data_IF_034488842316
#
_entry.id   IF_034488842316
#
_cell.length_a   1.000
_cell.length_b   1.000
_cell.length_c   1.000
_cell.angle_alpha   90.00
_cell.angle_beta   90.00
_cell.angle_gamma   90.00
#
_symmetry.space_group_name_H-M   'P 1'
#
loop_
_entity.id
_entity.type
_entity.pdbx_description
1 polymer ?
#
# COMPACT_ATOMS: atom_id res chain seq x y z
N UNK A 1 33.30 20.72 20.11
CA UNK A 1 34.32 20.31 18.64
C UNK A 1 33.13 19.71 17.53
N UNK A 2 33.03 20.42 16.33
CA UNK A 2 32.48 20.19 16.11
C UNK A 2 33.36 19.31 14.27
N UNK A 3 33.78 18.07 14.34
CA UNK A 3 34.16 17.22 13.46
C UNK A 3 33.81 17.61 11.85
N UNK A 4 34.17 18.06 10.99
CA UNK A 4 33.59 18.07 9.84
C UNK A 4 33.93 16.83 8.65
N UNK A 5 33.20 16.05 8.03
CA UNK A 5 34.10 14.64 7.12
C UNK A 5 34.78 15.73 6.08
N UNK A 6 36.09 15.69 6.42
CA UNK A 6 36.99 15.82 5.27
C UNK A 6 37.40 14.94 3.64
N UNK A 7 36.22 13.86 3.41
CA UNK A 7 36.59 13.10 2.87
C UNK A 7 35.46 13.22 1.21
N UNK A 8 36.21 13.26 0.13
CA UNK A 8 35.59 13.48 -1.36
C UNK A 8 34.71 12.29 -1.86
N UNK A 9 34.95 10.96 -0.81
CA UNK A 9 34.35 9.61 -1.12
C UNK A 9 32.90 9.86 -0.01
N UNK A 10 33.21 10.48 0.89
CA UNK A 10 31.87 10.49 1.57
C UNK A 10 30.91 11.56 0.74
N UNK A 11 30.92 12.39 0.05
CA UNK A 11 30.09 13.64 -0.44
C UNK A 11 29.42 12.77 -1.91
N UNK A 12 30.07 11.65 -2.03
CA UNK A 12 29.43 10.41 -2.81
C UNK A 12 28.36 9.25 -2.40
N UNK A 13 28.90 8.84 -1.33
CA UNK A 13 27.81 8.15 -0.37
C UNK A 13 26.68 8.90 -0.30
N UNK A 14 26.48 10.56 0.03
CA UNK A 14 25.67 11.37 0.85
C UNK A 14 24.64 11.83 -0.43
N UNK A 15 25.25 11.53 -1.55
CA UNK A 15 24.30 12.14 -2.75
C UNK A 15 23.86 10.76 -3.45
N UNK A 16 24.09 9.52 -3.53
CA UNK A 16 23.01 8.80 -3.86
C UNK A 16 22.25 8.13 -3.04
N UNK A 17 22.15 8.73 -1.51
CA UNK A 17 20.94 8.26 -0.54
C UNK A 17 19.99 9.66 -1.35
N UNK A 18 19.99 10.35 -2.21
CA UNK A 18 18.90 11.65 -2.61
C UNK A 18 18.73 11.06 -3.61
N UNK A 19 18.04 10.17 -4.41
CA UNK A 19 17.08 9.88 -5.62
C UNK A 19 16.22 8.15 -4.88
N UNK A 20 16.02 8.56 -3.60
CA UNK A 20 14.63 7.95 -3.55
C UNK A 20 13.67 8.67 -3.50
N UNK A 21 12.59 8.41 -5.03
CA UNK A 21 11.56 8.86 -4.99
C UNK A 21 10.90 9.79 -3.76
N UNK A 22 10.75 10.63 -3.81
CA UNK A 22 10.11 12.25 -2.83
C UNK A 22 8.79 11.43 -3.05
N UNK A 23 7.90 10.70 -4.19
CA UNK A 23 7.16 10.36 -4.05
C UNK A 23 6.71 8.69 -3.31
N UNK A 24 7.66 8.31 -2.83
CA UNK A 24 7.47 7.18 -1.96
C UNK A 24 6.95 7.10 -0.57
N UNK A 25 6.84 8.49 -0.17
CA UNK A 25 7.08 8.76 1.14
C UNK A 25 4.49 8.32 1.61
N UNK A 26 4.34 7.22 1.70
CA UNK A 26 3.68 6.70 2.60
C UNK A 26 2.14 7.56 2.41
N UNK A 27 1.21 6.52 1.71
CA UNK A 27 -0.11 7.15 1.53
C UNK A 27 -1.57 7.13 3.06
N UNK A 28 -0.89 6.67 4.33
CA UNK A 28 -0.78 6.50 5.12
C UNK A 28 -0.78 8.28 6.19
N UNK A 29 0.30 8.58 5.60
CA UNK A 29 0.30 10.11 6.30
C UNK A 29 -0.93 11.13 5.61
N UNK A 30 -1.25 10.83 4.45
CA UNK A 30 -2.22 11.42 4.09
C UNK A 30 -3.56 11.34 4.46
N UNK A 31 -3.53 10.09 4.66
CA UNK A 31 -4.96 9.55 5.41
C UNK A 31 -5.44 10.14 7.25
N UNK A 32 -3.88 9.82 7.76
CA UNK A 32 -3.97 10.01 9.08
C UNK A 32 -3.80 11.79 9.04
N UNK A 33 -3.35 12.42 8.56
CA UNK A 33 -3.08 14.23 8.04
C UNK A 33 -5.07 14.69 8.00
N UNK A 34 -5.50 13.68 6.86
CA UNK A 34 -6.68 14.15 6.81
C UNK A 34 -7.71 13.93 7.97
N UNK A 35 -7.83 12.98 8.51
CA UNK A 35 -8.87 12.11 9.54
C UNK A 35 -8.05 13.41 10.89
N UNK A 36 -6.64 13.32 11.22
CA UNK A 36 -6.33 14.60 12.28
C UNK A 36 -6.89 15.83 11.43
N UNK A 37 -6.93 16.07 10.56
CA UNK A 37 -7.70 17.69 10.02
C UNK A 37 -9.27 17.62 9.74
N UNK A 38 -9.33 16.60 9.72
CA UNK A 38 -10.87 16.34 10.07
C UNK A 38 -11.95 16.68 11.52
N UNK A 39 -10.21 15.68 12.45
CA UNK A 39 -10.73 15.79 13.76
C UNK A 39 -10.48 17.36 14.38
N UNK A 40 -9.86 17.71 14.02
CA UNK A 40 -9.14 19.01 14.85
C UNK A 40 -9.79 20.68 14.04
N UNK A 41 -10.74 20.27 12.90
CA UNK A 41 -10.69 21.38 11.74
C UNK A 41 -12.25 21.44 12.21
N UNK A 42 -13.14 20.05 12.42
CA UNK A 42 -14.60 20.05 12.56
C UNK A 42 -14.86 20.53 13.74
N UNK A 43 -14.98 21.57 14.16
CA UNK A 43 -15.37 22.20 15.72
C UNK A 43 -16.89 22.48 15.58
N UNK A 44 -17.55 22.23 14.28
CA UNK A 44 -18.98 21.94 14.14
C UNK A 44 -20.20 21.72 15.15
N UNK A 45 -19.64 20.88 15.95
CA UNK A 45 -20.67 20.27 16.85
C UNK A 45 -21.57 19.37 16.09
N UNK A 46 -21.42 18.81 14.85
CA UNK A 46 -21.54 17.45 14.10
C UNK A 46 -20.78 16.47 14.30
N UNK A 47 -20.15 16.26 15.21
CA UNK A 47 -19.26 15.14 15.69
C UNK A 47 -18.59 14.41 14.58
N UNK A 48 -17.55 13.66 14.42
CA UNK A 48 -17.23 12.72 13.32
C UNK A 48 -17.44 11.52 13.80
N UNK A 49 -18.11 10.80 12.87
CA UNK A 49 -18.65 9.63 13.60
C UNK A 49 -17.97 8.97 12.84
N UNK A 50 -17.95 7.50 13.77
CA UNK A 50 -17.11 6.24 12.97
C UNK A 50 -17.10 5.97 11.57
N UNK A 51 -18.86 6.23 11.99
CA UNK A 51 -19.32 5.39 10.00
C UNK A 51 -18.92 6.53 9.29
N UNK A 52 -18.91 7.84 9.50
CA UNK A 52 -18.36 8.87 8.36
C UNK A 52 -16.85 8.39 7.85
N UNK A 53 -16.03 8.17 9.15
CA UNK A 53 -14.47 7.94 8.94
C UNK A 53 -14.31 6.37 7.84
N UNK A 54 -15.19 5.47 8.22
CA UNK A 54 -15.08 4.05 7.76
C UNK A 54 -15.28 4.52 6.17
N UNK A 55 -16.39 5.40 5.79
CA UNK A 55 -17.07 5.22 4.70
C UNK A 55 -15.30 5.94 4.11
N UNK A 56 -14.91 7.29 4.89
CA UNK A 56 -13.31 7.78 3.87
C UNK A 56 -12.38 7.34 3.70
N UNK A 57 -12.65 6.47 4.57
CA UNK A 57 -11.50 5.18 4.60
C UNK A 57 -11.55 3.96 3.04
N UNK A 58 -12.43 3.61 3.62
CA UNK A 58 -13.05 2.76 1.99
C UNK A 58 -12.62 3.11 1.06
N UNK A 59 -12.92 4.96 0.67
CA UNK A 59 -13.09 5.86 -0.71
C UNK A 59 -11.32 5.93 -0.87
N UNK A 60 -10.63 6.08 -0.03
CA UNK A 60 -9.16 5.93 -0.13
C UNK A 60 -8.83 4.45 -1.14
N UNK A 61 -9.27 3.34 -0.02
CA UNK A 61 -8.94 2.12 -0.58
C UNK A 61 -8.60 1.53 -1.94
N UNK A 62 -9.99 2.41 -2.33
CA UNK A 62 -10.73 1.93 -3.76
C UNK A 62 -10.08 2.60 -4.77
N UNK A 63 -9.47 4.10 -4.44
CA UNK A 63 -9.09 4.86 -5.17
C UNK A 63 -7.29 4.57 -5.40
N UNK A 64 -6.31 4.02 -4.31
CA UNK A 64 -5.42 3.35 -4.04
C UNK A 64 -5.45 1.56 -5.03
N UNK A 65 -6.68 1.01 -5.15
CA UNK A 65 -6.39 -0.53 -5.83
C UNK A 65 -6.67 0.08 -7.51
N UNK A 66 -7.40 1.04 -7.80
CA UNK A 66 -7.81 2.13 -9.31
C UNK A 66 -6.69 2.05 -9.77
N UNK A 67 -5.93 3.08 -9.41
CA UNK A 67 -4.41 3.53 -9.31
C UNK A 67 -3.33 2.49 -9.33
N UNK A 68 -3.33 1.52 -9.10
CA UNK A 68 -2.22 0.60 -8.41
C UNK A 68 -2.44 -0.94 -9.27
N UNK A 69 -3.22 -1.26 -8.72
CA UNK A 69 -4.05 -3.18 -9.36
C UNK A 69 -4.07 -2.96 -10.25
N UNK A 70 -5.64 -1.83 -10.65
CA UNK A 70 -6.33 -2.34 -11.68
C UNK A 70 -5.55 -1.40 -12.81
N UNK A 71 -4.17 -0.87 -12.58
CA UNK A 71 -3.60 -0.58 -13.80
C UNK A 71 -2.63 -1.72 -14.55
N UNK A 72 -2.03 -2.13 -13.29
CA UNK A 72 -1.39 -3.62 -13.84
C UNK A 72 -2.42 -5.08 -14.68
N UNK A 73 -3.60 -4.66 -14.03
CA UNK A 73 -4.54 -5.47 -14.86
C UNK A 73 -4.66 -4.93 -16.23
N UNK A 74 -4.84 -3.74 -16.60
CA UNK A 74 -4.77 -3.35 -17.79
C UNK A 74 -3.86 -3.32 -18.69
N UNK A 75 -2.71 -3.15 -18.27
CA UNK A 75 -0.92 -3.89 -18.79
C UNK A 75 -1.06 -5.71 -18.77
N UNK A 76 -1.94 -6.13 -18.17
CA UNK A 76 -1.39 -7.55 -18.52
C UNK A 76 -3.07 -8.13 -19.21
N UNK A 77 -3.75 -7.33 -19.59
CA UNK A 77 -4.89 -7.58 -20.71
C UNK A 77 -4.09 -7.14 -21.70
N UNK A 78 -3.65 -5.94 -22.02
CA UNK A 78 -2.93 -5.56 -23.16
C UNK A 78 -1.98 -6.27 -24.19
N UNK A 79 -1.04 -7.32 -22.77
CA UNK A 79 -0.63 -8.40 -23.37
C UNK A 79 -0.82 -9.32 -23.47
N UNK A 80 -2.54 -9.39 -23.50
CA UNK A 80 -3.15 -10.62 -24.07
C UNK A 80 -3.46 -11.78 -22.77
N UNK A 81 -3.18 -11.45 -21.37
CA UNK A 81 -2.34 -12.43 -20.56
C UNK A 81 -4.28 -12.48 -19.89
N UNK A 82 -4.91 -13.50 -19.23
CA UNK A 82 -6.33 -13.73 -18.97
C UNK A 82 -6.43 -13.96 -17.43
N UNK A 83 -4.87 -13.63 -17.27
CA UNK A 83 -5.20 -13.25 -15.48
C UNK A 83 -3.65 -12.67 -15.61
N UNK A 84 -3.68 -12.40 -13.41
CA UNK A 84 -2.93 -11.53 -13.26
C UNK A 84 -2.06 -12.12 -12.21
N UNK A 85 -1.19 -12.12 -11.82
CA UNK A 85 -0.50 -13.29 -10.59
C UNK A 85 0.69 -11.84 -10.02
N UNK A 86 0.24 -12.48 -8.87
CA UNK A 86 1.13 -11.27 -8.08
C UNK A 86 1.86 -11.86 -6.46
N UNK A 87 3.19 -11.64 -6.56
CA UNK A 87 3.79 -12.99 -5.31
C UNK A 87 4.96 -11.93 -5.35
N UNK A 88 4.74 -11.17 -4.05
CA UNK A 88 5.51 -10.33 -3.23
C UNK A 88 6.08 -10.06 -1.88
N UNK A 89 6.73 -9.55 -1.56
CA UNK A 89 7.24 -9.19 0.17
C UNK A 89 6.16 -7.99 0.29
N UNK A 90 5.73 -8.17 1.35
CA UNK A 90 4.46 -7.04 1.79
C UNK A 90 5.26 -5.59 1.77
N UNK A 91 6.53 -5.99 2.02
CA UNK A 91 7.41 -4.46 1.81
C UNK A 91 7.29 -4.21 0.85
N UNK A 92 7.73 -4.39 -0.27
CA UNK A 92 7.79 -4.08 -1.20
C UNK A 92 6.74 -3.82 -2.25
N UNK A 93 5.27 -4.07 -1.52
CA UNK A 93 4.00 -4.02 -2.43
C UNK A 93 3.96 -1.74 -2.18
N UNK A 94 3.20 -1.78 -3.08
CA UNK A 94 3.37 0.11 -3.35
C UNK A 94 2.28 0.24 -2.39
N UNK A 95 1.64 1.62 -2.58
CA UNK A 95 0.87 2.20 -1.47
C UNK A 95 -0.21 1.49 -0.89
N UNK A 96 -0.89 0.37 -1.28
CA UNK A 96 -1.90 0.12 -0.74
C UNK A 96 -1.30 -1.71 0.30
N UNK A 97 -0.03 -1.79 0.46
CA UNK A 97 0.84 -2.15 1.46
C UNK A 97 -0.02 -1.87 2.90
N UNK A 98 -0.37 -0.94 3.32
CA UNK A 98 -0.67 -0.93 4.71
C UNK A 98 -2.14 -1.86 5.40
N UNK A 99 -2.91 -1.82 4.03
CA UNK A 99 -3.93 -1.98 3.80
C UNK A 99 -3.87 -4.05 4.50
N UNK A 100 -2.28 -3.98 3.50
CA UNK A 100 -2.58 -5.98 3.49
C UNK A 100 -1.94 -6.13 5.41
N UNK A 101 -1.40 -5.31 5.86
CA UNK A 101 -1.06 -5.69 6.96
C UNK A 101 -2.35 -5.57 8.33
N UNK A 102 -3.76 -5.13 7.75
CA UNK A 102 -4.92 -5.51 8.64
C UNK A 102 -5.15 -6.62 8.27
N UNK A 103 -5.92 -7.35 9.42
CA UNK A 103 -6.38 -8.69 9.90
C UNK A 103 -7.48 -8.65 8.44
N UNK A 104 -8.21 -7.96 8.16
CA UNK A 104 -9.30 -7.89 6.79
C UNK A 104 -9.37 -7.52 5.60
N UNK A 105 -7.71 -7.13 5.44
CA UNK A 105 -6.87 -6.56 4.15
C UNK A 105 -7.30 -7.50 3.23
N UNK A 106 -6.96 -8.51 3.19
CA UNK A 106 -7.04 -9.51 2.21
C UNK A 106 -8.74 -9.91 1.48
N UNK A 107 -9.59 -10.03 2.46
CA UNK A 107 -10.83 -10.37 2.55
C UNK A 107 -11.56 -9.22 1.84
N UNK A 108 -11.00 -7.60 2.16
CA UNK A 108 -11.55 -6.58 1.46
C UNK A 108 -11.22 -6.55 0.30
N UNK A 109 -9.95 -6.75 -0.18
CA UNK A 109 -9.61 -6.71 -1.79
C UNK A 109 -10.50 -7.72 -2.62
N UNK A 110 -10.42 -9.14 -1.80
CA UNK A 110 -11.22 -9.82 -2.58
C UNK A 110 -12.42 -9.75 -3.09
N UNK A 111 -12.95 -9.18 -1.73
CA UNK A 111 -14.86 -8.45 -1.80
C UNK A 111 -14.76 -7.72 -3.12
N UNK A 112 -13.67 -6.38 -3.00
CA UNK A 112 -13.49 -5.58 -3.83
C UNK A 112 -13.53 -5.69 -5.29
N UNK A 113 -12.66 -7.09 -5.85
CA UNK A 113 -12.34 -7.53 -6.53
C UNK A 113 -13.06 -8.06 -7.47
N UNK A 114 -14.20 -9.01 -7.04
CA UNK A 114 -15.55 -10.03 -6.97
C UNK A 114 -16.71 -8.98 -7.52
N UNK A 115 -16.77 -8.36 -6.55
CA UNK A 115 -17.87 -7.18 -6.78
C UNK A 115 -17.51 -6.40 -8.27
N UNK A 116 -16.51 -6.49 -8.62
CA UNK A 116 -15.91 -5.96 -10.13
C UNK A 116 -16.14 -6.98 -11.43
N UNK A 117 -16.74 -8.29 -11.09
CA UNK A 117 -16.23 -9.31 -12.11
C UNK A 117 -15.39 -9.75 -11.99
N UNK A 118 -14.02 -9.63 -11.38
CA UNK A 118 -12.90 -10.47 -11.51
C UNK A 118 -13.09 -11.68 -10.75
N UNK A 119 -12.53 -12.66 -11.12
CA UNK A 119 -12.22 -14.19 -10.67
C UNK A 119 -11.35 -13.94 -9.46
N UNK A 120 -10.99 -14.11 -7.70
CA UNK A 120 -9.92 -13.88 -7.37
C UNK A 120 -10.11 -15.44 -7.12
N UNK A 121 -9.00 -16.33 -7.29
CA UNK A 121 -8.41 -17.73 -7.28
C UNK A 121 -7.37 -17.19 -6.01
N UNK A 122 -6.49 -16.48 -5.51
CA UNK A 122 -5.89 -16.94 -4.47
C UNK A 122 -5.64 -14.95 -4.19
N UNK A 123 -5.83 -15.26 -2.58
CA UNK A 123 -5.54 -13.71 -2.14
C UNK A 123 -4.84 -14.06 -0.77
N UNK A 124 -4.08 -14.26 -0.40
CA UNK A 124 -3.82 -14.70 0.84
C UNK A 124 -2.10 -13.61 1.74
N UNK A 125 -1.82 -13.53 2.68
CA UNK A 125 -0.79 -12.91 3.37
C UNK A 125 -0.02 -14.24 4.29
N UNK A 126 0.67 -14.66 3.96
CA UNK A 126 1.89 -15.71 4.52
C UNK A 126 2.98 -14.93 4.99
N UNK A 127 2.87 -15.59 6.55
CA UNK A 127 4.02 -15.14 7.15
C UNK A 127 5.20 -16.16 7.20
N UNK A 128 6.47 -16.18 6.51
CA UNK A 128 7.61 -17.26 6.72
C UNK A 128 8.42 -16.97 7.89
N UNK A 129 8.43 -18.07 8.91
CA UNK A 129 9.08 -18.13 10.07
C UNK A 129 10.32 -19.12 9.88
N UNK A 130 11.41 -18.77 8.79
CA UNK A 130 12.73 -19.82 8.75
C UNK A 130 13.64 -19.12 9.86
N UNK A 131 13.84 -20.79 10.27
CA UNK A 131 14.86 -20.41 11.18
C UNK A 131 16.29 -19.58 11.29
N UNK A 132 15.72 -18.45 12.36
CA UNK A 132 17.13 -17.72 12.12
C UNK A 132 16.74 -16.44 11.47
N UNK A 133 15.86 -16.37 10.56
CA UNK A 133 16.18 -15.08 9.88
C UNK A 133 14.53 -14.36 9.89
N UNK A 134 14.65 -13.52 10.49
CA UNK A 134 13.31 -12.47 11.09
C UNK A 134 11.84 -12.23 9.76
N UNK A 135 10.90 -12.98 10.53
CA UNK A 135 9.41 -12.73 9.81
C UNK A 135 9.17 -12.22 8.58
N UNK A 136 9.40 -12.50 7.02
CA UNK A 136 8.97 -11.83 6.23
C UNK A 136 7.56 -12.00 5.86
N UNK A 137 7.00 -11.47 5.54
CA UNK A 137 5.01 -11.53 5.16
C UNK A 137 4.95 -11.70 3.77
N UNK A 138 4.79 -12.20 2.95
CA UNK A 138 4.11 -12.03 1.45
C UNK A 138 2.79 -12.15 1.38
N UNK A 139 2.89 -11.56 0.36
CA UNK A 139 1.16 -11.15 -0.36
C UNK A 139 1.22 -12.19 -1.76
N UNK A 140 0.14 -12.90 -1.96
CA UNK A 140 0.05 -13.94 -3.05
C UNK A 140 -1.50 -13.15 -3.76
N UNK A 141 -1.84 -12.98 -4.79
CA UNK A 141 -2.82 -12.73 -5.53
C UNK A 141 -3.07 -12.80 -6.71
N UNK A 142 -3.85 -13.84 -6.92
CA UNK A 142 -4.25 -14.53 -8.62
C UNK A 142 -5.62 -13.64 -8.79
N UNK A 143 -5.51 -13.36 -10.15
CA UNK A 143 -7.17 -12.91 -10.78
C UNK A 143 -7.16 -13.03 -11.87
N UNK A 144 -8.04 -13.51 -12.17
CA UNK A 144 -8.65 -13.67 -13.75
C UNK A 144 -10.03 -12.55 -14.37
N UNK A 145 -9.87 -12.71 -15.40
CA UNK A 145 -11.10 -11.49 -15.86
C UNK A 145 -11.44 -12.08 -17.44
#
# INVERSE_FOLDING_TARGET
>A
MHVWPTHPADRRAARHLQRLPRDAVVALPLLCRDLIRAFVGDQSGVGVTASGLRLRVNHVRVQDISRGLFHEFQKAADKGLTSYYLNQNIKLISFWRPWMLEPDGPTWIRNCLETRGFKTDICKVYHTAYAGVQGCSFFELKVGW
#
